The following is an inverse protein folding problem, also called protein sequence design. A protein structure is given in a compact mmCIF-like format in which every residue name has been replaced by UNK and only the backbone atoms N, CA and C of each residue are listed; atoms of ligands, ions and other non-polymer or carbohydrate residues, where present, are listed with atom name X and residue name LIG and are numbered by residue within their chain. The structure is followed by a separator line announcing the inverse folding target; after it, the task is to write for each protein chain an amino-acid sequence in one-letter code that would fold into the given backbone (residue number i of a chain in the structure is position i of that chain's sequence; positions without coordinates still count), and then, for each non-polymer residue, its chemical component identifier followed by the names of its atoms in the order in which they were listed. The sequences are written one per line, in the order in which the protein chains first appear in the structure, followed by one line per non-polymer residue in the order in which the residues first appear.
data_IF_037747738633
#
_entry.id   IF_037747738633
#
_cell.length_a   1.000
_cell.length_b   1.000
_cell.length_c   1.000
_cell.angle_alpha   90.00
_cell.angle_beta   90.00
_cell.angle_gamma   90.00
#
_symmetry.space_group_name_H-M   'P 1'
#
loop_
_entity.id
_entity.type
_entity.pdbx_description
1 polymer ?
#
# COMPACT_ATOMS: atom_id res chain seq x y z
N UNK A 1 -0.35 -11.61 -16.72
CA UNK A 1 1.23 -11.36 -15.84
C UNK A 1 1.82 -12.47 -15.21
N UNK A 2 2.29 -13.98 -16.14
CA UNK A 2 2.27 -15.20 -15.59
C UNK A 2 3.45 -14.86 -14.90
N UNK A 3 4.63 -13.93 -15.67
CA UNK A 3 6.22 -13.44 -15.18
C UNK A 3 6.42 -12.99 -13.80
N UNK A 4 5.18 -11.96 -13.47
CA UNK A 4 5.10 -11.52 -11.95
C UNK A 4 4.76 -12.75 -10.94
N UNK A 5 4.19 -13.66 -11.70
CA UNK A 5 3.58 -14.59 -10.77
C UNK A 5 4.77 -15.42 -10.51
N UNK A 6 6.07 -15.64 -11.02
CA UNK A 6 7.18 -16.49 -10.62
C UNK A 6 8.10 -15.63 -10.37
N UNK A 7 8.01 -14.67 -10.47
CA UNK A 7 9.05 -13.62 -9.76
C UNK A 7 8.76 -13.65 -8.00
N UNK A 8 7.63 -13.55 -8.04
CA UNK A 8 6.71 -13.30 -6.55
C UNK A 8 6.84 -14.49 -6.14
N UNK A 9 6.58 -15.62 -6.38
CA UNK A 9 6.92 -17.25 -5.88
C UNK A 9 8.50 -17.03 -5.22
N UNK A 10 9.61 -16.95 -5.94
CA UNK A 10 10.51 -17.00 -6.04
C UNK A 10 11.24 -16.10 -4.54
N UNK A 11 11.42 -14.95 -4.88
CA UNK A 11 11.11 -14.06 -3.58
C UNK A 11 10.78 -14.45 -2.23
N UNK A 12 9.08 -15.03 -2.21
CA UNK A 12 9.04 -15.96 -0.87
C UNK A 12 9.80 -17.24 -0.73
N UNK A 13 10.11 -17.65 -1.37
CA UNK A 13 11.35 -18.89 -1.02
C UNK A 13 12.70 -18.09 -0.65
N UNK A 14 12.83 -17.14 -1.16
CA UNK A 14 14.44 -16.52 -0.90
C UNK A 14 14.45 -16.08 0.75
N UNK A 15 13.04 -15.04 1.04
CA UNK A 15 13.19 -14.59 2.31
C UNK A 15 12.38 -15.54 3.45
N UNK A 16 12.08 -16.63 2.97
CA UNK A 16 11.56 -17.51 3.89
C UNK A 16 13.53 -18.78 4.50
N UNK A 17 14.20 -18.15 3.66
CA UNK A 17 15.57 -18.75 4.04
C UNK A 17 16.64 -17.84 4.77
N UNK A 18 16.20 -16.74 4.55
CA UNK A 18 17.22 -15.37 4.85
C UNK A 18 16.93 -14.78 6.22
N UNK A 19 15.79 -14.91 6.90
CA UNK A 19 15.37 -14.16 8.20
C UNK A 19 14.53 -14.96 9.44
N UNK A 20 15.37 -16.22 10.07
CA UNK A 20 14.31 -17.31 10.49
C UNK A 20 14.35 -17.10 12.10
N UNK A 21 14.72 -15.51 12.71
CA UNK A 21 15.04 -15.54 14.26
C UNK A 21 14.33 -13.90 14.51
N UNK A 22 13.29 -13.47 13.96
CA UNK A 22 12.92 -11.85 14.40
C UNK A 22 11.08 -12.35 15.04
N UNK A 23 11.07 -12.01 16.34
CA UNK A 23 9.92 -12.18 16.26
C UNK A 23 8.75 -11.00 15.24
N UNK A 24 7.46 -12.19 14.98
CA UNK A 24 6.61 -11.96 13.62
C UNK A 24 5.96 -10.43 14.13
N UNK A 25 5.66 -10.13 15.41
CA UNK A 25 4.89 -8.88 15.92
C UNK A 25 6.06 -7.49 15.08
N UNK A 26 7.31 -7.71 15.43
CA UNK A 26 8.19 -6.40 15.21
C UNK A 26 8.54 -6.38 13.72
N UNK A 27 8.89 -7.40 13.28
CA UNK A 27 8.85 -7.45 11.67
C UNK A 27 7.82 -6.97 10.78
N UNK A 28 6.60 -7.38 11.17
CA UNK A 28 5.58 -6.92 10.62
C UNK A 28 5.31 -5.47 10.47
N UNK A 29 5.52 -5.21 11.85
CA UNK A 29 5.10 -3.05 12.55
C UNK A 29 6.00 -2.65 11.48
N UNK A 30 7.29 -3.11 11.85
CA UNK A 30 8.49 -2.48 10.79
C UNK A 30 7.87 -2.41 9.32
N UNK A 31 7.43 -3.40 8.79
CA UNK A 31 7.33 -3.61 7.19
C UNK A 31 6.37 -2.81 7.03
N UNK A 32 4.90 -2.81 7.77
CA UNK A 32 3.46 -2.07 7.61
C UNK A 32 3.97 -0.50 7.82
N UNK A 33 5.03 -0.18 8.79
CA UNK A 33 5.12 1.19 9.35
C UNK A 33 5.82 2.04 7.80
N UNK A 34 6.75 1.44 7.52
CA UNK A 34 7.58 1.70 6.40
C UNK A 34 7.11 1.90 4.80
N UNK A 35 6.41 0.63 4.49
CA UNK A 35 5.38 0.22 3.54
C UNK A 35 4.08 1.87 3.67
N UNK A 36 3.62 1.62 4.04
CA UNK A 36 2.44 2.83 4.65
C UNK A 36 2.92 3.91 4.63
N UNK A 37 4.32 4.51 5.25
CA UNK A 37 4.80 5.91 5.04
C UNK A 37 4.66 6.17 3.82
N UNK A 38 5.83 5.31 3.29
CA UNK A 38 5.56 5.14 1.79
C UNK A 38 4.81 5.52 1.10
N UNK A 39 3.53 4.59 0.66
CA UNK A 39 2.66 5.06 -0.27
C UNK A 39 1.49 5.63 0.61
N UNK A 40 2.01 6.47 1.69
CA UNK A 40 0.85 7.80 1.99
C UNK A 40 1.37 8.70 1.34
N UNK A 41 2.36 8.53 1.45
CA UNK A 41 3.74 10.19 1.22
C UNK A 41 3.51 10.25 -0.42
N UNK A 42 3.92 9.05 -1.36
CA UNK A 42 3.30 8.84 -2.47
C UNK A 42 1.98 9.46 -3.33
N UNK A 43 0.60 9.11 -2.25
CA UNK A 43 -0.26 9.45 -2.92
C UNK A 43 -0.87 10.92 -2.43
N UNK A 44 -0.05 11.47 -1.58
CA UNK A 44 -0.48 12.77 -1.04
C UNK A 44 0.16 13.65 -1.98
N UNK A 45 1.32 13.18 -2.48
CA UNK A 45 2.26 14.40 -3.62
C UNK A 45 1.27 14.10 -4.91
N UNK A 46 0.64 12.57 -5.19
CA UNK A 46 -0.22 12.89 -6.53
C UNK A 46 -1.72 13.63 -5.86
N UNK A 47 -1.72 13.51 -5.08
CA UNK A 47 -3.24 14.68 -4.42
C UNK A 47 -2.65 15.58 -4.87
N UNK A 48 -1.49 16.53 -4.60
CA UNK A 48 -1.41 17.63 -4.21
C UNK A 48 -0.86 18.14 -5.81
N UNK A 49 -0.76 17.64 -6.78
CA UNK A 49 -0.25 17.53 -7.93
C UNK A 49 -1.49 17.39 -8.61
N UNK A 50 -2.46 16.51 -8.53
CA UNK A 50 -4.04 16.48 -8.96
C UNK A 50 -4.64 17.43 -8.87
N UNK A 51 -4.65 18.24 -7.31
CA UNK A 51 -5.31 19.39 -7.56
C UNK A 51 -4.55 20.60 -8.40
N UNK A 52 -3.23 20.83 -7.89
CA UNK A 52 -3.05 21.86 -8.75
C UNK A 52 -3.31 21.73 -10.54
N UNK A 53 -3.05 20.71 -10.51
CA UNK A 53 -3.53 20.36 -12.77
C UNK A 53 -5.52 20.59 -12.41
N UNK A 54 -5.97 20.48 -11.37
CA UNK A 54 -7.65 20.77 -11.81
C UNK A 54 -7.91 21.78 -11.55
N UNK A 55 -7.21 22.78 -10.55
CA UNK A 55 -7.12 24.53 -10.45
C UNK A 55 -6.82 25.04 -11.84
N UNK A 56 -5.34 24.40 -12.05
CA UNK A 56 -4.34 25.29 -13.36
C UNK A 56 -5.07 24.86 -14.98
N UNK A 57 -5.25 23.53 -14.96
CA UNK A 57 -5.01 23.53 -16.23
C UNK A 57 -6.41 23.12 -16.96
N UNK A 58 -6.59 22.48 -18.30
CA UNK A 58 -7.14 23.42 -19.45
C UNK A 58 -8.43 22.33 -19.07
N UNK A 59 -9.40 22.89 -19.05
CA UNK A 59 -11.10 22.36 -19.09
C UNK A 59 -11.34 21.22 -19.48
N UNK A 60 -10.64 20.41 -21.39
CA UNK A 60 -11.00 19.42 -21.46
C UNK A 60 -10.77 18.45 -20.24
N UNK A 61 -9.68 18.66 -20.11
CA UNK A 61 -8.77 17.47 -19.10
C UNK A 61 -9.80 17.29 -17.38
N UNK A 62 -10.60 18.18 -17.11
CA UNK A 62 -11.11 18.30 -15.98
C UNK A 62 -11.87 17.12 -15.01
N UNK A 63 -12.61 16.51 -16.23
CA UNK A 63 -13.28 15.16 -15.96
C UNK A 63 -12.73 14.36 -15.93
N UNK A 64 -11.34 13.92 -16.02
CA UNK A 64 -10.44 12.82 -16.19
C UNK A 64 -10.08 13.33 -15.16
N UNK A 65 -9.13 14.62 -14.49
CA UNK A 65 -8.66 14.43 -13.14
C UNK A 65 -9.57 14.58 -12.32
N UNK A 66 -10.80 14.67 -12.34
CA UNK A 66 -11.73 14.69 -11.21
C UNK A 66 -11.95 13.16 -10.62
N UNK A 67 -11.99 12.09 -11.74
CA UNK A 67 -12.42 10.68 -11.70
C UNK A 67 -10.80 10.43 -11.01
N UNK A 68 -9.59 10.66 -11.33
CA UNK A 68 -8.55 10.22 -10.66
C UNK A 68 -7.91 10.51 -9.50
N UNK A 69 -8.65 12.08 -8.99
CA UNK A 69 -8.73 12.57 -7.72
C UNK A 69 -9.51 11.63 -6.43
N UNK A 70 -10.75 11.32 -7.00
CA UNK A 70 -12.11 10.24 -6.34
C UNK A 70 -11.04 9.18 -6.32
N UNK A 71 -10.92 8.58 -7.75
CA UNK A 71 -10.14 7.48 -7.32
C UNK A 71 -9.05 7.16 -6.38
N UNK A 72 -7.74 8.39 -6.46
CA UNK A 72 -6.81 8.30 -4.94
C UNK A 72 -7.31 8.34 -3.72
N UNK A 73 -8.45 9.40 -3.76
CA UNK A 73 -9.37 9.76 -2.58
C UNK A 73 -9.69 8.11 -1.81
N UNK A 74 -10.40 7.35 -2.45
CA UNK A 74 -11.19 6.11 -2.09
C UNK A 74 -9.92 5.04 -2.26
N UNK A 75 -8.62 5.19 -2.78
CA UNK A 75 -7.81 3.91 -2.53
C UNK A 75 -6.60 4.20 -1.23
N UNK A 76 -6.54 5.20 -1.16
CA UNK A 76 -5.77 5.71 0.00
C UNK A 76 -6.58 5.46 1.11
N UNK A 77 -7.71 5.81 1.25
CA UNK A 77 -8.72 5.66 2.35
C UNK A 77 -8.84 4.34 2.86
N UNK A 78 -8.89 3.62 1.38
CA UNK A 78 -9.19 1.84 1.70
C UNK A 78 -7.75 1.51 2.16
N UNK A 79 -6.73 1.93 1.77
CA UNK A 79 -5.43 1.41 2.39
C UNK A 79 -4.75 2.02 3.67
N UNK A 80 -5.71 2.33 4.19
CA UNK A 80 -5.04 3.01 5.21
C UNK A 80 -6.15 2.71 6.33
N UNK A 81 -7.10 2.65 6.47
CA UNK A 81 -8.52 2.25 7.18
C UNK A 81 -8.70 0.74 6.87
N UNK A 82 -8.49 0.15 6.09
CA UNK A 82 -8.84 -1.30 5.73
C UNK A 82 -7.78 -2.27 5.79
N UNK A 83 -6.67 -2.28 5.19
CA UNK A 83 -5.47 -2.83 5.29
C UNK A 83 -4.67 -2.70 6.63
N UNK A 84 -4.59 -1.53 7.03
CA UNK A 84 -3.89 -1.57 8.27
C UNK A 84 -4.45 -2.61 9.73
N UNK A 85 -6.01 -2.48 9.55
CA UNK A 85 -6.61 -3.51 10.88
C UNK A 85 -6.92 -4.44 10.00
N UNK A 86 -6.58 -4.93 8.56
CA UNK A 86 -6.72 -6.74 8.12
C UNK A 86 -5.61 -7.14 8.68
N UNK A 87 -4.96 -6.36 8.34
CA UNK A 87 -3.15 -6.72 8.45
C UNK A 87 -3.09 -6.97 10.02
N UNK A 88 -3.62 -6.50 10.96
CA UNK A 88 -3.48 -6.31 12.30
C UNK A 88 -4.40 -7.19 13.03
N UNK A 89 -5.47 -7.96 12.26
CA UNK A 89 -6.65 -8.76 12.85
C UNK A 89 -5.63 -9.91 12.09
N UNK A 90 -5.01 -10.49 11.16
CA UNK A 90 -4.53 -11.22 10.23
C UNK A 90 -3.17 -11.67 11.37
N UNK A 91 -2.29 -10.89 11.71
CA UNK A 91 -1.59 -10.91 12.78
C UNK A 91 -1.74 -11.57 14.13
N UNK A 92 -2.96 -11.41 14.61
CA UNK A 92 -3.64 -11.51 15.95
C UNK A 92 -4.19 -13.45 15.50
N UNK A 93 -4.65 -13.75 14.10
CA UNK A 93 -4.81 -15.45 14.44
C UNK A 93 -3.68 -15.76 13.76
N UNK A 94 -2.63 -15.54 13.44
CA UNK A 94 -1.54 -16.20 13.65
C UNK A 94 -0.38 -16.61 14.88
N UNK A 95 -0.52 -15.21 15.82
CA UNK A 95 0.02 -15.61 17.26
C UNK A 95 -1.06 -16.16 18.03
N UNK A 96 -2.55 -16.35 18.07
CA UNK A 96 -2.95 -17.22 18.61
C UNK A 96 -2.65 -18.96 18.01
N UNK A 97 -2.57 -19.13 17.02
CA UNK A 97 -1.84 -20.63 16.40
C UNK A 97 -0.43 -21.34 16.96
N UNK A 98 0.45 -20.17 17.49
CA UNK A 98 1.79 -20.21 17.51
C UNK A 98 1.67 -20.79 19.39
#
# INVERSE_FOLDING_TARGET
SLNDTVVVFDRIREYINEHSSWDFGKIVNGALNSTLSRTLNTSLTTLVVLLAMFIFGADSLRGLLFALIVGVLVGTYSSVFIATPIMHDTLKRLDKKA
#
